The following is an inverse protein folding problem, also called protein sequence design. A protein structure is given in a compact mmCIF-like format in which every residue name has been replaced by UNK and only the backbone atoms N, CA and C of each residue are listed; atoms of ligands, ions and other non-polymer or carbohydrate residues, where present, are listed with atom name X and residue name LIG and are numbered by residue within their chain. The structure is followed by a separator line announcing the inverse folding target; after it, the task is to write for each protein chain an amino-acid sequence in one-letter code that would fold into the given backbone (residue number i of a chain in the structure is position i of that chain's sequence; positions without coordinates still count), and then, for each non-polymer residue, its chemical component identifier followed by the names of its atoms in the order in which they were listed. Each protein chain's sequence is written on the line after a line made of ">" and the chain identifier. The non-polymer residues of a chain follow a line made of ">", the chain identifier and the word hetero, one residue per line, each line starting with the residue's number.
data_IF_131690996700
#
_entry.id   IF_131690996700
#
_cell.length_a   1.000
_cell.length_b   1.000
_cell.length_c   1.000
_cell.angle_alpha   90.00
_cell.angle_beta   90.00
_cell.angle_gamma   90.00
#
_symmetry.space_group_name_H-M   'P 1'
#
loop_
_entity.id
_entity.type
_entity.pdbx_description
1 polymer ?
#
# COMPACT_ATOMS: atom_id res chain seq x y z
N UNK A 1 3.36 47.56 21.86
CA UNK A 1 2.97 47.80 20.62
C UNK A 1 3.93 46.78 19.81
N UNK A 2 3.40 46.13 19.07
CA UNK A 2 3.59 44.81 18.31
C UNK A 2 4.46 44.45 17.49
N UNK A 3 5.29 43.81 17.52
CA UNK A 3 6.37 43.36 16.50
C UNK A 3 7.16 41.54 16.34
N UNK A 4 6.75 41.02 15.58
CA UNK A 4 6.07 41.07 14.29
C UNK A 4 5.58 39.25 13.87
N UNK A 5 4.31 38.90 13.58
CA UNK A 5 4.37 37.77 12.81
C UNK A 5 5.44 37.60 11.98
N UNK A 6 6.19 36.28 12.77
CA UNK A 6 7.04 35.52 12.01
C UNK A 6 6.18 34.41 10.75
N UNK A 7 5.48 35.09 10.54
CA UNK A 7 5.18 34.51 8.98
C UNK A 7 5.31 32.90 8.92
N UNK A 8 4.25 32.37 8.93
CA UNK A 8 3.81 31.14 8.82
C UNK A 8 3.93 31.13 7.11
N UNK A 9 4.90 31.32 6.51
CA UNK A 9 5.37 31.03 5.00
C UNK A 9 5.74 29.83 4.95
N UNK A 10 4.65 28.73 4.54
CA UNK A 10 4.34 27.89 3.91
C UNK A 10 5.58 27.31 2.51
N UNK A 11 6.15 26.32 3.03
CA UNK A 11 6.63 25.55 2.07
C UNK A 11 6.09 24.24 2.18
N UNK A 12 4.41 25.20 1.84
CA UNK A 12 3.90 23.63 1.13
C UNK A 12 4.88 23.24 -0.73
N UNK A 13 5.81 23.05 -0.05
CA UNK A 13 6.53 21.95 -1.12
C UNK A 13 5.50 20.47 -0.67
N UNK A 14 4.41 20.12 -1.06
CA UNK A 14 3.61 18.75 -1.35
C UNK A 14 5.13 18.59 -2.22
N UNK A 15 6.26 17.84 -1.14
CA UNK A 15 6.57 16.54 -1.10
C UNK A 15 5.82 15.36 -1.30
N UNK A 16 5.07 15.34 -2.08
CA UNK A 16 4.82 14.04 -3.10
C UNK A 16 5.40 12.75 -1.91
N UNK A 17 5.32 12.32 -1.02
CA UNK A 17 6.51 11.45 0.31
C UNK A 17 6.29 10.04 -1.10
N UNK A 18 7.28 10.01 -1.03
CA UNK A 18 7.54 8.46 -2.07
C UNK A 18 6.57 7.75 -1.33
N UNK A 19 5.67 7.24 -2.09
CA UNK A 19 5.10 5.85 -1.14
C UNK A 19 5.64 5.34 -0.57
N UNK A 20 4.88 5.38 1.01
CA UNK A 20 6.31 4.79 1.56
C UNK A 20 5.64 2.81 1.23
N UNK A 21 6.90 2.04 1.97
CA UNK A 21 7.02 1.07 1.16
C UNK A 21 5.52 -0.28 0.89
N UNK A 22 5.09 -0.02 2.03
CA UNK A 22 3.55 -0.73 1.82
C UNK A 22 2.63 -0.38 0.63
N UNK A 23 2.99 1.23 0.39
CA UNK A 23 1.83 1.34 -0.45
C UNK A 23 2.56 0.84 -1.92
N UNK A 24 3.63 1.35 -1.99
CA UNK A 24 4.70 0.51 -3.45
C UNK A 24 4.06 -1.05 -3.73
N UNK A 25 3.99 -1.68 -2.65
CA UNK A 25 3.67 -3.40 -2.71
C UNK A 25 1.66 -3.26 -2.99
N UNK A 26 1.30 -2.60 -2.40
CA UNK A 26 0.02 -2.42 -2.82
C UNK A 26 -0.31 -1.94 -3.83
N UNK A 27 -0.29 -1.74 -4.06
CA UNK A 27 -0.18 -0.56 -6.03
C UNK A 27 0.56 -1.84 -6.72
N UNK A 28 1.46 -2.22 -6.58
CA UNK A 28 2.00 -3.38 -7.55
C UNK A 28 1.00 -4.50 -8.09
N UNK A 29 0.62 -5.06 -6.18
CA UNK A 29 -0.23 -6.27 -6.09
C UNK A 29 -1.36 -5.40 -6.92
N UNK A 30 -2.04 -4.51 -6.66
CA UNK A 30 -3.57 -3.82 -7.63
C UNK A 30 -3.10 -3.95 -8.93
N UNK A 31 -1.82 -3.24 -9.44
CA UNK A 31 -1.68 -3.77 -11.12
C UNK A 31 -1.95 -5.34 -11.84
N UNK A 32 -1.20 -5.80 -10.72
CA UNK A 32 -1.08 -7.72 -10.89
C UNK A 32 -2.67 -7.83 -10.99
N UNK A 33 -3.15 -8.11 -10.38
CA UNK A 33 -4.95 -8.15 -10.25
C UNK A 33 -6.09 -7.18 -11.61
N UNK A 34 -5.21 -5.95 -11.67
CA UNK A 34 -5.69 -5.17 -12.95
C UNK A 34 -5.24 -6.23 -14.29
N UNK A 35 -4.03 -6.55 -14.52
CA UNK A 35 -3.55 -7.47 -15.30
C UNK A 35 -4.23 -8.63 -15.69
N UNK A 36 -4.76 -9.03 -14.53
CA UNK A 36 -5.85 -10.50 -14.59
C UNK A 36 -4.07 -11.87 -14.15
N UNK A 37 -3.27 -10.74 -13.94
CA UNK A 37 -2.57 -12.03 -13.26
C UNK A 37 -2.39 -12.70 -11.85
N UNK A 38 -3.49 -12.00 -10.76
CA UNK A 38 -3.74 -12.73 -9.36
C UNK A 38 -5.20 -12.03 -9.42
N UNK A 39 -6.13 -12.95 -8.25
CA UNK A 39 -7.38 -12.90 -7.74
C UNK A 39 -6.90 -12.51 -6.29
N UNK A 40 -7.29 -11.93 -5.57
CA UNK A 40 -7.76 -11.46 -4.53
C UNK A 40 -8.81 -11.55 -3.67
N UNK A 41 -9.11 -12.29 -1.98
CA UNK A 41 -10.49 -12.72 -1.69
C UNK A 41 -9.87 -11.72 -0.33
N UNK A 42 -10.79 -11.87 0.62
CA UNK A 42 -10.76 -11.36 1.89
C UNK A 42 -11.51 -13.00 2.69
N UNK A 43 -10.83 -13.73 3.57
CA UNK A 43 -10.82 -14.70 4.29
C UNK A 43 -11.80 -14.17 5.42
N UNK A 44 -12.18 -15.36 5.86
CA UNK A 44 -13.41 -15.38 6.82
C UNK A 44 -12.25 -14.78 8.36
N UNK A 45 -11.46 -15.11 8.52
CA UNK A 45 -10.57 -14.32 9.46
C UNK A 45 -10.10 -12.70 9.05
N UNK A 46 -10.62 -12.12 8.27
CA UNK A 46 -10.44 -11.04 8.01
C UNK A 46 -8.94 -10.64 7.32
N UNK A 47 -8.27 -11.40 7.08
CA UNK A 47 -6.76 -11.14 6.18
C UNK A 47 -7.33 -11.25 4.49
N UNK A 48 -6.51 -11.10 3.67
CA UNK A 48 -6.26 -10.75 2.32
C UNK A 48 -5.65 -11.91 2.06
N UNK A 49 -6.71 -12.66 1.20
CA UNK A 49 -5.50 -14.03 0.39
C UNK A 49 -5.35 -13.53 -0.92
N UNK A 50 -4.30 -13.70 -1.63
CA UNK A 50 -3.85 -13.27 -3.12
C UNK A 50 -3.11 -14.34 -3.58
N UNK A 51 -4.36 -14.88 -4.79
CA UNK A 51 -3.92 -16.08 -5.53
C UNK A 51 -3.12 -15.65 -6.83
N UNK A 52 -2.19 -15.95 -7.06
CA UNK A 52 -1.42 -15.84 -8.74
C UNK A 52 -1.67 -16.61 -9.51
N UNK A 53 -2.28 -16.59 -10.85
CA UNK A 53 -2.40 -17.52 -11.58
C UNK A 53 -1.57 -18.17 -12.00
N UNK A 54 -0.17 -18.52 -11.63
CA UNK A 54 0.53 -19.43 -11.30
C UNK A 54 0.54 -20.77 -10.30
N UNK A 55 -0.67 -20.80 -9.38
CA UNK A 55 -1.19 -21.58 -8.62
C UNK A 55 -0.97 -20.72 -7.27
N UNK A 56 0.55 -19.92 -7.08
CA UNK A 56 1.17 -19.78 -5.70
C UNK A 56 0.05 -18.43 -4.82
N UNK A 57 0.06 -18.69 -3.61
CA UNK A 57 -1.18 -18.54 -2.64
C UNK A 57 -0.21 -17.83 -1.69
N UNK A 58 -0.69 -16.19 -1.39
CA UNK A 58 0.41 -15.73 -0.10
C UNK A 58 -1.29 -15.40 0.48
N UNK A 59 -0.63 -14.90 2.07
CA UNK A 59 -1.61 -14.27 2.45
C UNK A 59 -1.36 -12.98 2.85
N UNK A 60 -1.88 -12.01 2.59
CA UNK A 60 -1.30 -10.41 2.84
C UNK A 60 -1.56 -9.91 4.51
N UNK A 61 -0.97 -10.20 5.74
CA UNK A 61 -1.27 -9.73 6.68
C UNK A 61 -1.19 -7.83 6.77
N UNK A 62 -0.89 -7.75 8.17
CA UNK A 62 -0.87 -6.38 8.29
C UNK A 62 0.61 -5.58 8.24
N UNK A 63 1.94 -6.05 8.32
CA UNK A 63 3.10 -6.07 8.42
C UNK A 63 3.84 -7.30 7.61
N UNK A 64 3.09 -8.18 6.98
CA UNK A 64 3.83 -9.29 6.57
C UNK A 64 2.94 -9.85 5.36
N UNK A 65 3.75 -9.79 4.32
CA UNK A 65 3.62 -11.42 3.22
C UNK A 65 3.99 -12.36 3.48
N UNK A 66 2.77 -13.32 3.48
CA UNK A 66 3.18 -15.41 3.92
C UNK A 66 2.80 -16.00 2.87
N UNK A 67 3.55 -16.74 2.24
CA UNK A 67 3.26 -17.83 1.14
C UNK A 67 2.88 -18.67 1.41
N UNK A 68 1.51 -19.16 1.54
CA UNK A 68 0.73 -20.23 1.68
C UNK A 68 1.35 -21.69 0.58
N UNK A 69 1.50 -22.43 1.06
CA UNK A 69 2.21 -23.87 0.29
C UNK A 69 1.93 -24.07 -1.12
#
# INVERSE_FOLDING_TARGET
>A
SPTTDANIQTQAAGSRRAPDAKSRVMTAIGQMVDDGKAEWSRTATGEVELRLSSGEVFMLGEISVTRVA
#
